data_IF_776860810057
#
_entry.id   IF_776860810057
#
_cell.length_a   1.000
_cell.length_b   1.000
_cell.length_c   1.000
_cell.angle_alpha   90.00
_cell.angle_beta   90.00
_cell.angle_gamma   90.00
#
_symmetry.space_group_name_H-M   'P 1'
#
loop_
_entity.id
_entity.type
_entity.pdbx_description
1 polymer ?
#
# COMPACT_ATOMS: atom_id res chain seq x y z
N UNK A 1 -38.01 9.48 11.25
CA UNK A 1 -36.52 9.41 11.97
C UNK A 1 -36.32 7.65 12.28
N UNK A 2 -36.79 6.57 11.33
CA UNK A 2 -35.71 5.65 11.38
C UNK A 2 -34.32 5.77 10.36
N UNK A 3 -34.65 6.66 9.26
CA UNK A 3 -33.26 6.59 8.27
C UNK A 3 -32.09 7.43 9.02
N UNK A 4 -32.52 8.49 9.88
CA UNK A 4 -31.45 9.20 10.45
C UNK A 4 -30.58 8.23 11.42
N UNK A 5 -31.29 7.69 12.43
CA UNK A 5 -30.85 6.15 13.35
C UNK A 5 -30.19 5.54 12.26
N UNK A 6 -30.44 5.00 11.35
CA UNK A 6 -30.31 3.94 10.70
C UNK A 6 -29.01 4.66 10.20
N UNK A 7 -28.85 5.42 9.20
CA UNK A 7 -27.44 6.37 9.06
C UNK A 7 -26.57 6.83 9.91
N UNK A 8 -27.23 7.29 10.84
CA UNK A 8 -25.81 7.40 12.47
C UNK A 8 -25.39 5.67 12.76
N UNK A 9 -26.10 5.05 13.35
CA UNK A 9 -25.40 3.72 13.21
C UNK A 9 -24.50 3.06 12.28
N UNK A 10 -24.53 3.60 11.05
CA UNK A 10 -24.15 3.22 9.64
C UNK A 10 -22.38 3.49 10.18
N UNK A 11 -22.49 4.96 10.45
CA UNK A 11 -21.47 5.98 10.63
C UNK A 11 -20.51 5.28 11.70
N UNK A 12 -21.30 4.77 13.03
CA UNK A 12 -21.11 4.59 14.19
C UNK A 12 -19.68 3.38 14.28
N UNK A 13 -20.62 2.39 13.30
CA UNK A 13 -20.16 1.06 13.19
C UNK A 13 -19.10 0.76 11.91
N UNK A 14 -19.21 1.34 10.96
CA UNK A 14 -18.53 1.65 10.03
C UNK A 14 -16.70 2.90 10.86
N UNK A 15 -16.74 3.30 11.61
CA UNK A 15 -15.59 4.62 12.58
C UNK A 15 -15.15 3.50 13.33
N UNK A 16 -15.91 2.39 14.12
CA UNK A 16 -14.77 1.30 14.90
C UNK A 16 -14.06 0.55 14.44
N UNK A 17 -14.57 0.08 13.10
CA UNK A 17 -13.99 -0.58 12.09
C UNK A 17 -12.21 0.07 11.66
N UNK A 18 -12.75 1.25 11.20
CA UNK A 18 -11.53 2.41 10.60
C UNK A 18 -10.98 2.49 11.65
N UNK A 19 -11.43 2.78 12.80
CA UNK A 19 -9.76 2.71 13.89
C UNK A 19 -9.28 1.73 14.31
N UNK A 20 -10.25 0.32 14.06
CA UNK A 20 -9.19 -0.60 14.08
C UNK A 20 -8.25 -0.97 12.82
N UNK A 21 -8.16 -0.63 11.87
CA UNK A 21 -7.54 -0.26 10.79
C UNK A 21 -6.74 0.35 10.77
N UNK A 22 -6.82 1.80 11.58
CA UNK A 22 -5.70 3.12 11.72
C UNK A 22 -4.72 2.10 12.97
N UNK A 23 -5.13 1.74 13.45
CA UNK A 23 -4.20 0.76 14.49
C UNK A 23 -3.73 0.15 14.09
N UNK A 24 -3.82 -0.96 13.14
CA UNK A 24 -3.01 -1.97 12.28
C UNK A 24 -2.30 -1.05 11.51
N UNK A 25 -2.51 -0.04 10.69
CA UNK A 25 -1.27 0.62 9.92
C UNK A 25 -0.24 1.36 10.72
N UNK A 26 -1.12 1.81 11.93
CA UNK A 26 0.29 1.99 12.75
C UNK A 26 1.28 1.09 13.48
N UNK A 27 0.90 0.02 13.45
CA UNK A 27 1.63 -1.06 13.83
C UNK A 27 2.12 -1.72 12.54
N UNK A 28 1.26 -1.36 11.79
CA UNK A 28 2.60 -1.74 10.53
C UNK A 28 4.03 -1.06 10.19
N UNK A 29 3.23 0.39 10.34
CA UNK A 29 4.64 1.16 10.12
C UNK A 29 5.42 1.11 11.21
N UNK A 30 5.45 0.84 12.08
CA UNK A 30 6.12 0.60 13.33
C UNK A 30 6.89 -0.75 13.49
N UNK A 31 6.47 -1.69 13.07
CA UNK A 31 7.50 -2.73 12.70
C UNK A 31 8.10 -3.24 11.27
N UNK A 32 7.67 -2.27 10.49
CA UNK A 32 8.37 -2.04 9.48
C UNK A 32 9.74 -1.71 8.92
N UNK A 33 10.16 -1.92 7.82
CA UNK A 33 11.65 -1.54 7.04
C UNK A 33 11.24 0.30 6.23
N UNK A 34 12.26 1.11 6.75
CA UNK A 34 11.61 2.00 6.38
C UNK A 34 10.93 2.23 4.20
N UNK A 35 10.04 2.44 4.12
CA UNK A 35 9.33 3.03 2.56
C UNK A 35 9.98 3.72 1.73
N UNK A 36 11.06 4.80 2.16
CA UNK A 36 11.24 5.60 1.46
C UNK A 36 13.35 5.96 1.22
N UNK A 37 13.51 6.10 0.57
CA UNK A 37 15.27 6.77 0.75
C UNK A 37 15.33 8.46 1.18
N UNK A 38 14.25 8.87 1.34
CA UNK A 38 13.95 10.41 2.62
C UNK A 38 13.91 10.27 3.65
N UNK A 39 13.18 8.42 3.85
CA UNK A 39 13.35 8.05 5.21
C UNK A 39 14.70 7.85 5.58
N UNK A 40 15.39 7.60 5.33
CA UNK A 40 16.87 7.41 5.58
C UNK A 40 17.83 8.52 5.58
N UNK A 41 17.10 10.28 4.73
CA UNK A 41 17.79 11.22 4.96
C UNK A 41 17.10 11.82 6.56
N UNK A 42 15.72 11.69 6.76
CA UNK A 42 15.13 11.81 7.89
C UNK A 42 15.04 11.20 9.01
N UNK A 43 16.28 10.11 9.35
CA UNK A 43 16.56 9.53 10.59
C UNK A 43 17.52 10.70 11.92
N UNK A 44 17.29 11.93 11.76
CA UNK A 44 17.48 12.56 12.31
C UNK A 44 16.84 12.51 13.75
N UNK A 45 17.44 12.14 14.50
CA UNK A 45 16.82 11.31 15.78
C UNK A 45 15.96 10.15 16.39
N UNK A 46 15.48 9.49 15.18
CA UNK A 46 14.72 7.97 15.60
C UNK A 46 15.50 6.76 15.97
N UNK A 47 15.97 5.94 17.02
CA UNK A 47 16.86 4.85 16.82
C UNK A 47 16.04 4.26 15.98
N UNK A 48 16.71 4.05 14.18
CA UNK A 48 16.28 2.82 13.25
C UNK A 48 17.18 2.14 13.15
N UNK A 49 16.69 0.61 13.58
CA UNK A 49 17.39 -0.56 13.87
C UNK A 49 18.12 -0.56 12.54
N UNK A 50 19.20 -0.45 12.25
CA UNK A 50 19.84 -0.61 10.35
C UNK A 50 20.06 -2.03 10.62
N UNK A 51 19.65 -2.83 11.09
CA UNK A 51 20.17 -4.30 11.26
C UNK A 51 18.96 -4.84 10.34
N UNK A 52 17.95 -4.36 10.08
CA UNK A 52 16.66 -4.48 9.65
C UNK A 52 17.00 -3.79 8.36
N UNK A 53 17.14 -2.76 8.02
CA UNK A 53 17.27 -2.13 6.34
C UNK A 53 18.00 -3.41 5.54
N UNK A 54 16.55 -3.15 4.12
CA UNK A 54 17.23 -3.72 3.15
C UNK A 54 18.46 -3.43 2.16
N UNK A 55 19.87 -3.71 3.09
CA UNK A 55 20.93 -3.00 2.42
C UNK A 55 22.17 -4.44 2.10
N UNK A 56 22.52 -4.24 1.06
CA UNK A 56 23.76 -5.13 0.63
C UNK A 56 25.15 -4.40 0.95
N UNK A 57 26.57 -5.33 1.30
CA UNK A 57 27.67 -4.86 0.88
C UNK A 57 28.26 -4.88 -0.40
N UNK A 58 28.50 -4.28 -0.71
CA UNK A 58 28.95 -4.16 -2.33
C UNK A 58 30.22 -5.07 -2.99
N UNK A 59 31.06 -4.95 -2.38
CA UNK A 59 32.14 -5.79 -2.22
C UNK A 59 32.09 -7.23 -2.20
N UNK A 60 31.29 -7.60 -0.72
CA UNK A 60 31.09 -8.96 -0.35
C UNK A 60 29.67 -9.52 -1.38
N UNK A 61 28.64 -9.06 -2.02
CA UNK A 61 27.89 -9.08 -2.86
C UNK A 61 28.34 -9.42 -4.84
N UNK A 62 29.24 -8.49 -4.79
CA UNK A 62 30.40 -8.71 -6.33
C UNK A 62 30.64 -9.98 -6.35
N UNK A 63 31.19 -10.11 -5.13
CA UNK A 63 32.57 -11.41 -5.18
C UNK A 63 31.35 -12.30 -5.07
N UNK A 64 30.38 -12.71 -4.73
CA UNK A 64 29.60 -14.39 -4.53
C UNK A 64 28.83 -13.71 -5.85
N UNK A 65 28.82 -13.18 -6.35
CA UNK A 65 28.33 -12.99 -7.62
C UNK A 65 28.75 -12.63 -9.12
N UNK A 66 30.40 -12.73 -8.74
CA UNK A 66 31.43 -13.11 -9.98
C UNK A 66 30.48 -14.00 -11.45
N UNK A 67 30.00 -15.08 -10.72
CA UNK A 67 30.18 -16.04 -12.15
C UNK A 67 28.41 -15.62 -12.98
N UNK A 68 28.04 -14.50 -12.16
CA UNK A 68 26.69 -14.29 -12.46
C UNK A 68 26.38 -13.04 -13.30
N UNK A 69 27.66 -12.41 -13.41
CA UNK A 69 28.44 -11.17 -14.23
C UNK A 69 27.60 -9.76 -13.28
N UNK A 70 27.37 -10.43 -12.44
CA UNK A 70 27.01 -8.89 -11.56
C UNK A 70 27.80 -7.87 -11.40
N UNK A 71 27.67 -6.43 -12.09
CA UNK A 71 28.64 -5.32 -11.83
C UNK A 71 27.48 -4.61 -11.22
N UNK A 72 27.81 -2.73 -10.33
CA UNK A 72 27.49 -1.98 -9.89
C UNK A 72 28.38 -0.92 -10.40
N UNK A 73 27.06 -0.10 -11.09
CA UNK A 73 27.77 1.21 -11.95
C UNK A 73 26.83 2.50 -11.40
N UNK A 74 27.39 3.76 -11.19
CA UNK A 74 26.83 4.71 -11.52
C UNK A 74 25.99 5.15 -12.97
N UNK A 75 25.39 5.89 -13.17
CA UNK A 75 24.40 6.04 -14.73
C UNK A 75 26.07 6.74 -15.27
N UNK A 76 27.07 7.41 -15.06
CA UNK A 76 27.94 7.76 -15.82
C UNK A 76 29.16 7.25 -16.19
N UNK A 77 28.94 5.07 -15.95
CA UNK A 77 29.65 4.39 -16.51
C UNK A 77 30.56 4.36 -15.28
N UNK A 78 30.76 4.72 -14.30
CA UNK A 78 31.90 4.51 -12.92
C UNK A 78 31.24 3.17 -12.22
N UNK A 79 32.16 2.07 -12.30
CA UNK A 79 32.27 1.29 -11.55
C UNK A 79 32.36 1.04 -9.96
N UNK A 80 31.19 0.90 -9.34
CA UNK A 80 31.44 0.88 -7.60
C UNK A 80 31.88 -0.71 -7.29
N UNK A 81 32.72 -0.53 -6.44
CA UNK A 81 33.60 -1.73 -6.18
C UNK A 81 33.40 -2.00 -4.80
N UNK A 82 33.07 -1.08 -3.94
CA UNK A 82 32.62 -0.94 -2.07
C UNK A 82 31.81 -0.22 -2.06
N UNK A 83 31.62 -0.39 -0.54
CA UNK A 83 30.29 0.43 0.24
C UNK A 83 28.76 -0.22 0.30
N UNK A 84 27.81 0.42 0.25
CA UNK A 84 26.63 -0.24 0.55
C UNK A 84 25.77 -0.23 -0.22
N UNK A 85 24.91 -0.71 -0.75
CA UNK A 85 23.71 -0.89 -1.55
C UNK A 85 22.36 -0.62 -0.56
N UNK A 86 21.64 0.12 -0.41
CA UNK A 86 20.31 0.22 -0.24
C UNK A 86 19.04 -0.27 -1.36
N UNK A 87 18.68 -1.41 -1.44
CA UNK A 87 17.66 -1.86 -2.49
C UNK A 87 16.39 -1.98 -2.51
N UNK A 88 15.74 -1.02 -1.52
CA UNK A 88 14.11 -0.59 -1.45
C UNK A 88 13.38 0.20 -0.69
N UNK A 89 12.31 1.01 -1.56
CA UNK A 89 12.03 0.87 -2.66
C UNK A 89 12.64 1.43 -3.44
N UNK A 90 13.53 2.00 -3.95
CA UNK A 90 14.65 2.46 -5.11
C UNK A 90 15.86 2.29 -4.52
N UNK A 91 16.84 1.60 -5.02
CA UNK A 91 18.09 1.92 -5.17
C UNK A 91 19.19 2.69 -4.89
N UNK A 92 19.66 2.80 -3.81
CA UNK A 92 20.54 4.54 -3.69
C UNK A 92 21.94 3.80 -2.43
N UNK A 93 22.81 4.23 -3.20
CA UNK A 93 24.58 4.11 -2.81
C UNK A 93 24.52 4.72 -1.47
N UNK A 94 25.57 3.84 -0.46
CA UNK A 94 25.68 4.89 0.29
C UNK A 94 27.26 4.09 0.29
N UNK A 95 27.85 5.72 1.29
CA UNK A 95 29.15 5.08 0.59
C UNK A 95 30.05 4.54 1.63
N UNK A 96 29.25 4.39 3.06
CA UNK A 96 29.76 4.24 4.35
C UNK A 96 29.83 2.31 3.91
N UNK A 97 30.88 1.21 4.49
CA UNK A 97 30.27 -0.26 4.24
C UNK A 97 29.37 -0.84 5.42
N UNK A 98 29.29 -1.93 5.32
CA UNK A 98 27.62 -2.27 6.00
C UNK A 98 27.83 -2.21 7.56
N UNK A 99 29.44 -2.73 7.68
CA UNK A 99 29.70 -3.21 9.16
C UNK A 99 29.92 -1.80 9.55
N UNK A 100 30.37 -0.40 9.21
CA UNK A 100 30.36 0.92 9.40
C UNK A 100 29.13 1.19 9.88
N UNK A 101 27.98 0.92 8.85
CA UNK A 101 26.40 1.16 9.11
C UNK A 101 25.99 0.48 9.98
N UNK A 102 26.30 -0.39 10.67
CA UNK A 102 25.83 -1.63 11.80
C UNK A 102 26.26 -1.13 13.09
N UNK A 103 27.74 -0.32 12.78
CA UNK A 103 28.40 -0.08 13.85
C UNK A 103 28.18 1.51 14.71
N UNK A 104 28.22 2.22 13.08
CA UNK A 104 27.76 3.58 13.51
C UNK A 104 26.34 4.29 14.48
N UNK A 105 25.40 3.11 13.64
CA UNK A 105 24.23 3.04 14.34
C UNK A 105 23.95 3.53 15.84
N UNK A 106 24.71 3.06 16.15
CA UNK A 106 24.40 3.45 17.96
C UNK A 106 24.72 4.20 18.52
N UNK A 107 25.56 5.38 17.59
CA UNK A 107 25.94 6.64 17.94
C UNK A 107 24.36 7.66 17.43
N UNK A 108 24.18 8.07 18.58
CA UNK A 108 22.86 9.70 18.33
C UNK A 108 22.95 10.58 17.81
N UNK A 109 24.12 10.55 16.65
CA UNK A 109 24.36 11.59 15.63
C UNK A 109 24.69 11.00 14.04
N UNK A 110 24.41 9.81 14.46
CA UNK A 110 24.94 9.50 12.85
C UNK A 110 23.97 10.06 11.76
N UNK A 111 24.58 10.21 10.70
CA UNK A 111 23.53 11.07 9.71
C UNK A 111 23.94 9.72 8.33
N UNK A 112 23.41 9.18 7.49
CA UNK A 112 23.57 8.42 6.31
C UNK A 112 23.28 9.64 4.94
N UNK A 113 24.94 9.66 4.63
CA UNK A 113 24.57 10.49 3.30
C UNK A 113 24.11 9.79 2.13
N UNK A 114 23.03 9.86 1.82
CA UNK A 114 22.49 8.83 0.47
C UNK A 114 22.43 9.84 -0.43
N UNK A 115 23.14 9.41 -1.66
CA UNK A 115 23.44 9.78 -2.81
C UNK A 115 22.07 10.05 -3.76
N UNK A 116 21.07 10.69 -3.28
CA UNK A 116 19.68 10.57 -4.12
C UNK A 116 19.88 11.02 -5.28
N UNK A 117 20.69 11.59 -6.13
CA UNK A 117 20.98 12.15 -7.35
C UNK A 117 21.61 11.63 -7.78
N UNK A 118 21.92 10.86 -8.04
CA UNK A 118 23.09 9.59 -8.57
C UNK A 118 22.19 8.34 -8.71
N UNK A 119 21.62 8.21 -9.95
CA UNK A 119 21.27 7.06 -10.09
C UNK A 119 21.97 5.80 -10.45
N UNK A 120 22.20 4.49 -9.75
CA UNK A 120 22.55 3.42 -10.12
C UNK A 120 22.02 2.20 -11.02
N UNK A 121 22.82 1.40 -11.32
CA UNK A 121 22.31 0.23 -12.41
C UNK A 121 23.07 -0.89 -11.42
N UNK A 122 22.14 -1.90 -11.06
CA UNK A 122 22.85 -2.95 -10.89
C UNK A 122 22.24 -4.19 -11.91
N UNK A 123 23.49 -4.79 -12.84
CA UNK A 123 23.69 -5.40 -14.05
C UNK A 123 23.81 -6.90 -13.31
N UNK A 124 22.99 -7.33 -13.43
CA UNK A 124 22.77 -9.18 -12.90
C UNK A 124 22.05 -10.27 -14.11
N UNK A 125 22.47 -11.07 -14.05
CA UNK A 125 21.65 -12.60 -14.55
C UNK A 125 20.44 -12.34 -14.22
N UNK A 126 19.30 -12.73 -14.81
CA UNK A 126 18.35 -12.95 -13.69
C UNK A 126 18.15 -14.09 -13.30
N UNK A 127 18.81 -15.61 -13.92
CA UNK A 127 19.43 -16.80 -13.00
C UNK A 127 20.30 -17.02 -13.38
N UNK A 128 21.24 -17.96 -12.64
CA UNK A 128 22.21 -19.04 -13.16
C UNK A 128 22.30 -19.07 -14.76
N UNK A 129 21.51 -19.95 -14.85
CA UNK A 129 21.29 -20.41 -16.30
C UNK A 129 20.68 -19.11 -18.03
N UNK A 130 20.32 -17.78 -17.59
CA UNK A 130 20.11 -16.76 -18.19
C UNK A 130 21.45 -16.49 -19.05
N UNK A 131 21.40 -16.55 -20.07
CA UNK A 131 21.87 -15.57 -21.10
C UNK A 131 21.76 -13.99 -21.08
N UNK A 132 20.81 -13.70 -20.83
CA UNK A 132 20.39 -11.85 -20.57
C UNK A 132 21.19 -11.55 -19.15
N UNK A 133 21.17 -10.01 -19.15
CA UNK A 133 21.50 -9.39 -18.04
C UNK A 133 20.46 -8.28 -17.64
N UNK A 134 19.96 -8.24 -16.70
CA UNK A 134 18.48 -6.89 -16.38
C UNK A 134 19.52 -6.08 -15.61
N UNK A 135 18.83 -5.00 -15.65
CA UNK A 135 18.91 -3.83 -14.55
C UNK A 135 18.00 -4.11 -13.37
N UNK A 136 18.63 -4.33 -12.19
CA UNK A 136 17.48 -4.78 -11.26
C UNK A 136 17.40 -3.31 -10.53
N UNK A 137 18.27 -2.42 -10.64
CA UNK A 137 17.93 -1.08 -10.33
C UNK A 137 17.21 0.07 -11.33
N UNK A 138 17.20 -0.60 -12.46
CA UNK A 138 16.57 0.15 -13.34
C UNK A 138 15.07 0.70 -13.48
N UNK A 139 14.14 1.53 -14.27
CA UNK A 139 12.92 1.71 -14.15
C UNK A 139 12.05 0.19 -15.03
N UNK A 140 11.47 -0.38 -14.15
CA UNK A 140 10.79 -1.50 -14.65
C UNK A 140 9.36 -1.01 -14.86
N UNK A 141 8.73 -1.04 -16.20
CA UNK A 141 7.90 -0.38 -16.40
C UNK A 141 6.54 -0.91 -15.69
N UNK A 142 6.10 -2.44 -15.77
CA UNK A 142 5.44 -3.20 -14.66
C UNK A 142 5.47 -2.92 -13.66
N UNK A 143 6.28 -2.79 -12.61
CA UNK A 143 5.94 -2.09 -11.50
C UNK A 143 5.85 -0.71 -11.28
N UNK A 144 6.45 0.00 -12.02
CA UNK A 144 5.64 1.80 -12.29
C UNK A 144 4.29 1.87 -12.28
N UNK A 145 3.78 1.26 -13.52
CA UNK A 145 2.24 0.62 -14.04
C UNK A 145 1.66 0.42 -12.86
N UNK A 146 2.03 -0.17 -12.03
CA UNK A 146 1.46 -1.54 -10.93
C UNK A 146 0.98 -0.59 -10.07
N UNK A 147 2.16 0.51 -9.33
CA UNK A 147 2.13 1.28 -8.36
C UNK A 147 1.52 2.83 -8.48
N UNK A 148 1.54 2.85 -10.25
CA UNK A 148 0.73 4.38 -10.61
C UNK A 148 -1.10 3.83 -10.06
N UNK A 149 -1.23 2.82 -10.68
CA UNK A 149 -2.80 2.22 -10.76
C UNK A 149 -3.19 2.30 -9.44
N UNK A 150 -2.32 1.67 -8.62
CA UNK A 150 -2.84 1.80 -7.10
C UNK A 150 -2.85 3.02 -6.39
N UNK A 151 -1.59 3.53 -6.61
CA UNK A 151 -2.03 5.20 -6.28
C UNK A 151 -3.14 6.21 -6.47
N UNK A 152 -3.45 6.05 -7.84
CA UNK A 152 -4.25 6.69 -9.19
C UNK A 152 -5.58 6.31 -8.47
N UNK A 153 -5.99 5.13 -8.06
CA UNK A 153 -7.51 3.85 -8.03
C UNK A 153 -7.28 4.83 -6.23
N UNK A 154 -6.53 4.86 -5.18
CA UNK A 154 -6.45 5.26 -4.32
C UNK A 154 -7.02 6.80 -3.59
N UNK A 155 -5.99 7.10 -4.83
CA UNK A 155 -6.95 8.51 -4.73
C UNK A 155 -8.53 9.06 -5.05
N UNK A 156 -8.66 8.30 -5.71
CA UNK A 156 -9.95 8.50 -6.46
C UNK A 156 -10.77 7.99 -5.28
N UNK A 157 -10.69 7.06 -4.60
CA UNK A 157 -11.21 6.37 -3.36
C UNK A 157 -11.80 7.45 -2.27
N UNK A 158 -10.80 8.14 -2.15
CA UNK A 158 -10.69 9.28 -0.93
C UNK A 158 -11.23 10.57 -0.96
N UNK A 159 -11.08 10.73 -2.63
CA UNK A 159 -11.73 11.67 -3.15
C UNK A 159 -13.49 11.61 -2.85
N UNK A 160 -13.62 10.50 -2.95
CA UNK A 160 -15.34 9.85 -3.19
C UNK A 160 -15.79 9.54 -1.38
N UNK A 161 -14.89 8.76 -0.98
CA UNK A 161 -14.85 9.24 0.71
C UNK A 161 -15.13 10.44 1.07
N UNK A 162 -14.44 11.61 1.01
CA UNK A 162 -14.72 12.65 1.38
C UNK A 162 -16.29 12.96 0.92
N UNK A 163 -16.73 12.72 -0.23
CA UNK A 163 -18.12 13.33 -0.60
C UNK A 163 -18.79 12.21 0.27
N UNK A 164 -19.05 11.11 0.35
CA UNK A 164 -19.81 10.97 1.12
C UNK A 164 -19.84 11.28 3.27
N UNK A 165 -18.91 11.08 3.02
CA UNK A 165 -18.52 11.90 4.52
C UNK A 165 -19.47 13.41 4.63
N UNK A 166 -19.65 14.56 3.53
CA UNK A 166 -20.20 15.35 3.58
C UNK A 166 -21.73 15.35 3.61
N UNK A 167 -21.99 14.28 2.63
CA UNK A 167 -23.36 13.82 2.44
C UNK A 167 -23.82 13.25 3.34
N UNK A 168 -23.21 12.76 4.45
CA UNK A 168 -24.10 11.86 5.23
C UNK A 168 -23.98 12.75 6.53
N UNK A 169 -23.09 14.00 6.51
CA UNK A 169 -23.54 15.13 7.39
C UNK A 169 -24.95 15.77 7.40
N UNK A 170 -25.31 15.97 6.22
CA UNK A 170 -26.20 16.65 5.04
C UNK A 170 -27.31 15.86 5.61
N UNK A 171 -27.63 14.39 5.53
CA UNK A 171 -28.79 13.38 5.72
C UNK A 171 -28.81 14.13 7.69
N UNK A 172 -27.54 13.41 8.65
CA UNK A 172 -28.31 13.97 9.84
C UNK A 172 -28.44 14.71 10.35
N UNK A 173 -27.62 16.21 9.91
CA UNK A 173 -28.49 17.29 9.94
C UNK A 173 -29.83 17.67 9.44
N UNK A 174 -30.77 16.85 8.64
CA UNK A 174 -32.05 16.54 7.94
C UNK A 174 -31.95 17.63 6.98
N UNK A 175 -30.58 17.94 5.88
CA UNK A 175 -30.97 19.31 4.64
C UNK A 175 -30.97 18.37 4.30
N UNK A 176 -32.19 19.07 3.39
CA UNK A 176 -32.78 18.15 1.77
C UNK A 176 -34.11 17.21 2.02
N UNK A 177 -34.87 17.27 2.91
CA UNK A 177 -36.15 16.59 3.56
C UNK A 177 -36.84 15.88 2.56
N UNK A 178 -36.70 16.46 1.42
CA UNK A 178 -37.30 16.53 0.06
C UNK A 178 -36.68 15.27 -0.43
N UNK A 179 -35.41 15.08 -0.78
CA UNK A 179 -34.67 14.32 -1.42
C UNK A 179 -34.47 12.83 -0.71
N UNK A 180 -34.07 11.57 -1.41
CA UNK A 180 -33.85 10.59 -0.94
C UNK A 180 -32.06 10.23 -0.80
N UNK A 181 -31.47 11.30 -0.33
CA UNK A 181 -29.77 11.71 -0.07
C UNK A 181 -29.27 10.31 0.43
N UNK A 182 -29.55 9.52 1.30
CA UNK A 182 -29.02 8.41 1.58
C UNK A 182 -29.02 7.15 0.38
N UNK A 183 -30.03 7.31 -0.40
CA UNK A 183 -29.89 6.56 -2.09
C UNK A 183 -28.89 7.25 -2.64
N UNK A 184 -28.08 8.43 -2.84
CA UNK A 184 -27.18 9.16 -3.52
C UNK A 184 -25.90 8.95 -2.98
N UNK A 185 -25.94 8.56 -1.35
CA UNK A 185 -24.56 8.08 -0.78
C UNK A 185 -24.64 6.86 -1.14
N UNK A 186 -25.35 5.79 -1.02
CA UNK A 186 -25.12 5.03 -1.34
C UNK A 186 -24.69 4.39 -2.72
N UNK A 187 -24.89 5.18 -3.42
CA UNK A 187 -24.41 4.72 -4.64
C UNK A 187 -23.26 5.30 -5.15
N UNK A 188 -22.70 6.62 -4.80
CA UNK A 188 -21.39 7.17 -4.79
C UNK A 188 -20.59 6.21 -4.10
N UNK A 189 -20.27 5.62 -2.78
CA UNK A 189 -20.42 4.70 -1.74
C UNK A 189 -19.72 3.31 -2.58
N UNK A 190 -21.02 2.84 -3.34
CA UNK A 190 -20.82 1.55 -4.12
C UNK A 190 -19.28 2.25 -5.53
N UNK A 191 -19.87 2.81 -6.18
CA UNK A 191 -18.41 3.44 -6.80
C UNK A 191 -16.70 3.39 -6.35
N UNK A 192 -16.87 4.33 -4.71
CA UNK A 192 -15.56 4.31 -3.95
C UNK A 192 -15.65 2.62 -3.45
N UNK A 193 -16.44 2.01 -2.85
CA UNK A 193 -15.87 0.92 -3.16
C UNK A 193 -15.39 -0.07 -4.27
N UNK A 194 -15.70 -0.18 -4.94
CA UNK A 194 -15.37 -0.28 -5.99
C UNK A 194 -13.50 0.05 -6.62
N UNK A 195 -13.90 1.11 -6.57
CA UNK A 195 -12.14 1.75 -6.66
C UNK A 195 -11.09 1.37 -5.92
N UNK A 196 -11.48 1.12 -4.30
CA UNK A 196 -10.74 0.87 -3.18
C UNK A 196 -10.53 -0.80 -3.51
N UNK A 197 -11.41 -1.43 -4.32
CA UNK A 197 -11.39 -3.14 -4.15
C UNK A 197 -10.15 -2.90 -5.21
N UNK A 198 -10.12 -2.29 -6.67
CA UNK A 198 -8.92 -2.46 -7.72
C UNK A 198 -7.81 -2.04 -6.94
N UNK A 199 -7.87 -0.73 -6.05
CA UNK A 199 -6.22 -0.24 -5.55
C UNK A 199 -5.67 -1.60 -4.81
N UNK A 200 -6.87 -1.94 -3.73
CA UNK A 200 -6.31 -3.07 -2.53
C UNK A 200 -5.28 -4.32 -3.50
N UNK A 201 -6.29 -4.55 -4.86
CA UNK A 201 -5.60 -5.98 -5.67
C UNK A 201 -4.42 -5.36 -6.16
N UNK A 202 -4.13 -4.18 -6.59
CA UNK A 202 -2.79 -4.23 -7.13
C UNK A 202 -1.91 -3.51 -5.91
N UNK A 203 -2.21 -3.44 -4.88
CA UNK A 203 -1.58 -3.88 -3.11
C UNK A 203 -0.87 -4.91 -3.15
N UNK A 204 -2.24 -6.04 -3.31
CA UNK A 204 -1.91 -7.48 -2.99
C UNK A 204 -0.60 -7.69 -4.08
N UNK A 205 -1.28 -7.56 -5.40
CA UNK A 205 -0.29 -7.76 -5.90
C UNK A 205 0.89 -7.12 -6.62
N UNK A 206 1.28 -6.01 -5.97
CA UNK A 206 2.59 -5.47 -5.74
C UNK A 206 3.55 -6.35 -4.09
N UNK A 207 2.94 -6.34 -3.07
CA UNK A 207 3.31 -6.75 -1.45
C UNK A 207 3.63 -8.37 -1.63
N UNK A 208 2.45 -8.86 -1.86
CA UNK A 208 2.26 -10.41 -2.57
C UNK A 208 3.37 -10.91 -3.07
N UNK A 209 3.51 -10.21 -4.36
CA UNK A 209 4.29 -10.36 -5.32
C UNK A 209 5.51 -10.29 -4.89
N UNK A 210 6.33 -9.06 -3.94
CA UNK A 210 6.82 -8.59 -3.17
C UNK A 210 7.85 -9.27 -1.88
N UNK A 211 6.43 -9.93 -1.40
CA UNK A 211 7.00 -9.75 0.11
C UNK A 211 6.51 -11.53 0.53
N UNK A 212 5.41 -12.65 -0.30
CA UNK A 212 5.32 -13.35 0.55
C UNK A 212 6.07 -14.73 -0.22
N UNK A 213 6.94 -15.07 0.89
CA UNK A 213 7.04 -16.72 0.83
C UNK A 213 6.45 -16.70 2.28
N UNK A 214 5.14 -17.37 1.90
CA UNK A 214 4.21 -18.08 3.23
C UNK A 214 2.93 -17.80 3.29
N UNK A 215 2.00 -18.90 2.60
CA UNK A 215 0.89 -19.57 3.27
C UNK A 215 -0.72 -19.29 3.23
N UNK A 216 -0.75 -19.31 2.10
CA UNK A 216 -2.48 -20.34 1.80
C UNK A 216 -1.74 -21.65 1.76
N UNK A 217 -2.30 -22.49 2.34
CA UNK A 217 -1.96 -24.11 2.60
C UNK A 217 -3.21 -24.89 2.04
N UNK A 218 -3.16 -25.56 0.99
CA UNK A 218 -3.71 -26.15 0.11
C UNK A 218 -5.64 -25.74 -0.15
N UNK A 219 -5.74 -25.02 -0.93
CA UNK A 219 -7.23 -25.53 -1.78
C UNK A 219 -7.17 -24.80 -3.52
N UNK A 220 -5.65 -24.15 -3.83
CA UNK A 220 -5.84 -23.93 -5.40
C UNK A 220 -4.96 -24.72 -5.70
N UNK A 221 -5.22 -26.26 -6.71
CA UNK A 221 -4.50 -26.80 -7.32
C UNK A 221 -3.37 -26.06 -8.14
N UNK A 222 -1.89 -26.27 -8.42
CA UNK A 222 -1.36 -26.43 -9.09
C UNK A 222 -1.05 -24.98 -10.48
N UNK A 223 -0.78 -23.67 -10.16
CA UNK A 223 0.19 -23.19 -10.70
C UNK A 223 0.06 -21.68 -10.37
N UNK A 224 1.15 -20.99 -10.57
CA UNK A 224 1.35 -19.14 -9.78
C UNK A 224 1.50 -19.60 -8.67
N UNK A 225 2.53 -18.31 -7.95
CA UNK A 225 2.71 -17.07 -7.77
C UNK A 225 3.94 -16.56 -7.32
N UNK A 226 4.49 -15.90 -8.02
CA UNK A 226 6.25 -15.66 -7.86
C UNK A 226 6.48 -14.25 -8.49
N UNK A 227 6.55 -13.78 -8.25
CA UNK A 227 6.58 -12.29 -9.45
C UNK A 227 7.03 -10.62 -8.78
N UNK A 228 7.94 -10.76 -7.55
CA UNK A 228 8.15 -9.24 -7.50
C UNK A 228 9.75 -8.78 -7.89
N UNK A 229 10.71 -9.71 -7.22
CA UNK A 229 12.20 -10.05 -7.74
C UNK A 229 12.24 -9.85 -9.22
N UNK A 230 11.05 -10.96 -9.56
CA UNK A 230 10.48 -10.94 -11.08
C UNK A 230 10.26 -9.92 -11.83
N UNK A 231 9.46 -8.84 -10.96
CA UNK A 231 8.72 -7.21 -11.68
C UNK A 231 9.85 -6.37 -11.60
N UNK A 232 11.03 -7.09 -10.77
CA UNK A 232 12.80 -6.16 -11.02
C UNK A 232 13.48 -6.67 -11.75
N UNK A 233 13.03 -8.10 -12.29
CA UNK A 233 13.46 -8.94 -13.58
C UNK A 233 14.28 -10.10 -13.47
N UNK A 234 14.64 -10.69 -12.05
CA UNK A 234 15.08 -11.54 -11.88
C UNK A 234 13.86 -12.60 -11.60
N UNK A 235 14.35 -14.30 -11.94
CA UNK A 235 13.64 -15.26 -12.46
C UNK A 235 12.79 -15.52 -10.69
N UNK A 236 13.20 -15.86 -10.03
CA UNK A 236 12.67 -16.18 -8.85
C UNK A 236 13.06 -15.58 -7.31
N UNK A 237 11.99 -15.75 -6.40
CA UNK A 237 12.53 -15.17 -4.87
C UNK A 237 13.49 -16.33 -4.22
N UNK A 238 14.03 -17.34 -4.65
CA UNK A 238 15.22 -17.85 -4.20
C UNK A 238 16.60 -17.44 -5.08
N UNK A 239 16.29 -17.32 -6.41
CA UNK A 239 17.24 -17.01 -7.08
C UNK A 239 18.08 -15.40 -6.36
N UNK A 240 17.29 -14.30 -5.64
CA UNK A 240 17.69 -13.51 -5.05
C UNK A 240 17.92 -13.67 -3.68
N UNK A 241 17.12 -14.67 -2.95
CA UNK A 241 18.21 -15.20 -1.90
C UNK A 241 19.20 -16.01 -1.67
N UNK A 242 19.46 -16.38 -2.73
CA UNK A 242 20.79 -17.51 -3.28
C UNK A 242 22.26 -16.10 -3.59
N UNK A 243 21.47 -15.21 -4.34
CA UNK A 243 21.76 -13.88 -4.95
C UNK A 243 22.79 -13.12 -3.74
N UNK A 244 22.05 -13.75 -2.36
CA UNK A 244 22.32 -12.55 -1.18
C UNK A 244 21.63 -10.97 -0.92
N UNK A 245 20.44 -10.97 -1.99
CA UNK A 245 19.96 -9.99 -1.64
C UNK A 245 18.83 -10.16 -0.09
N UNK A 246 18.57 -9.01 0.57
CA UNK A 246 18.33 -9.50 1.86
C UNK A 246 16.64 -9.47 1.87
N UNK A 247 16.23 -10.30 3.03
CA UNK A 247 14.68 -10.68 2.65
C UNK A 247 14.28 -9.42 3.00
N UNK A 248 12.91 -8.81 2.25
CA UNK A 248 12.17 -7.47 2.81
C UNK A 248 11.06 -8.21 3.51
N UNK A 249 10.66 -7.23 4.70
CA UNK A 249 9.50 -7.89 6.00
C UNK A 249 8.62 -7.51 5.22
N UNK A 250 7.10 -8.60 5.42
CA UNK A 250 6.53 -8.72 5.04
C UNK A 250 5.11 -7.59 5.96
N UNK A 251 4.42 -6.82 5.34
CA UNK A 251 3.43 -5.80 6.01
C UNK A 251 2.42 -6.38 5.77
N UNK A 252 2.40 -7.68 6.90
CA UNK A 252 0.37 -8.02 7.12
C UNK A 252 -0.72 -6.86 7.69
N UNK A 253 -0.14 -6.64 8.82
CA UNK A 253 -0.46 -5.14 8.90
C UNK A 253 -1.24 -3.84 8.30
N UNK A 254 -0.59 -3.96 6.84
CA UNK A 254 -1.02 -3.42 6.15
C UNK A 254 -2.14 -3.96 5.06
N UNK A 255 -2.04 -5.23 4.85
CA UNK A 255 -3.51 -5.91 4.05
C UNK A 255 -4.10 -6.28 5.53
N UNK A 256 -4.36 -6.76 6.80
CA UNK A 256 -4.76 -6.84 7.23
C UNK A 256 -5.41 -5.21 7.41
N UNK A 257 -4.84 -4.56 7.57
CA UNK A 257 -6.13 -2.83 7.81
C UNK A 257 -6.25 -2.86 6.34
N UNK A 258 -6.03 -2.97 5.37
CA UNK A 258 -6.19 -2.99 3.91
C UNK A 258 -8.08 -3.89 4.06
N UNK A 259 -8.04 -4.81 4.20
CA UNK A 259 -9.16 -5.59 4.57
C UNK A 259 -10.06 -5.05 5.63
N UNK A 260 -9.96 -4.43 6.51
CA UNK A 260 -10.88 -3.51 7.75
C UNK A 260 -11.51 -2.63 7.13
N UNK A 261 -10.55 -1.67 6.02
CA UNK A 261 -11.14 -0.74 5.58
C UNK A 261 -12.17 -0.72 4.42
N UNK A 262 -11.72 -2.20 3.53
CA UNK A 262 -13.00 -2.32 2.42
C UNK A 262 -14.17 -3.10 3.16
N UNK A 263 -14.07 -3.71 4.35
CA UNK A 263 -15.07 -4.33 5.00
C UNK A 263 -16.02 -3.18 6.01
N UNK A 264 -15.21 -2.21 6.31
CA UNK A 264 -15.96 -0.87 6.48
C UNK A 264 -16.94 -0.16 5.58
N UNK A 265 -16.06 -0.13 4.61
CA UNK A 265 -17.30 0.67 3.82
C UNK A 265 -18.20 -0.20 3.26
N UNK A 266 -18.20 -1.52 2.79
CA UNK A 266 -19.43 -2.58 2.11
C UNK A 266 -20.26 -2.32 3.96
N UNK A 267 -19.93 -2.68 4.78
CA UNK A 267 -20.81 -2.19 6.04
C UNK A 267 -21.83 -0.79 5.74
N UNK A 268 -21.36 0.07 5.87
CA UNK A 268 -21.24 1.48 5.41
C UNK A 268 -22.65 1.19 4.31
N UNK A 269 -22.20 0.71 3.23
CA UNK A 269 -22.96 0.65 2.07
C UNK A 269 -24.45 0.45 2.28
N UNK A 270 -24.29 -0.86 2.65
CA UNK A 270 -25.63 -1.93 3.13
C UNK A 270 -26.44 -0.79 4.08
N UNK A 271 -26.14 -0.47 5.14
CA UNK A 271 -27.06 0.24 6.20
C UNK A 271 -27.30 1.30 5.50
N UNK A 272 -26.37 2.06 4.33
CA UNK A 272 -27.51 3.25 3.62
C UNK A 272 -28.17 2.74 2.71
N UNK A 273 -27.71 1.69 1.89
CA UNK A 273 -29.11 0.80 1.04
C UNK A 273 -30.28 0.87 1.85
N UNK A 274 -30.01 0.42 3.38
CA UNK A 274 -31.39 0.01 4.35
C UNK A 274 -32.12 1.37 4.69
N UNK A 275 -30.79 2.69 4.83
CA UNK A 275 -31.42 3.91 5.21
C UNK A 275 -32.28 4.58 4.04
N UNK A 276 -31.67 3.95 2.82
CA UNK A 276 -32.98 4.52 1.82
C UNK A 276 -34.34 4.54 1.59
N UNK A 277 -34.20 2.98 1.46
CA UNK A 277 -35.59 2.57 2.09
C UNK A 277 -36.60 2.86 2.61
N UNK A 278 -35.71 2.62 3.83
CA UNK A 278 -36.47 3.65 4.88
C UNK A 278 -36.68 5.09 5.07
N UNK A 279 -36.00 5.77 4.58
CA UNK A 279 -36.64 7.21 3.92
C UNK A 279 -37.43 7.06 2.54
N UNK A 280 -37.27 6.53 1.83
CA UNK A 280 -38.40 6.38 0.63
C UNK A 280 -40.09 6.28 1.61
N UNK A 281 -40.26 5.42 1.97
CA UNK A 281 -41.57 5.25 2.88
C UNK A 281 -41.70 6.46 3.79
N UNK A 282 -40.74 6.83 4.30
CA UNK A 282 -40.63 8.24 5.16
C UNK A 282 -41.73 9.47 4.56
N UNK A 283 -40.88 9.72 3.21
CA UNK A 283 -41.11 10.82 1.95
C UNK A 283 -42.98 10.27 1.48
N UNK A 284 -42.94 9.45 1.54
CA UNK A 284 -44.35 8.73 0.88
C UNK A 284 -45.48 8.86 1.77
N UNK A 285 -44.97 8.81 3.20
CA UNK A 285 -45.92 9.00 4.07
C UNK A 285 -46.24 10.46 4.66
N UNK A 286 -45.04 11.11 4.53
CA UNK A 286 -45.20 12.28 4.73
C UNK A 286 -45.91 13.14 3.36
N UNK A 287 -45.68 13.10 2.26
CA UNK A 287 -46.47 13.11 1.23
C UNK A 287 -48.17 12.98 1.32
N UNK A 288 -48.17 11.86 1.49
CA UNK A 288 -49.64 11.07 2.08
C UNK A 288 -50.38 11.85 2.85
N UNK A 289 -49.62 12.44 4.05
CA UNK A 289 -50.47 13.14 4.85
C UNK A 289 -50.62 14.77 4.58
N UNK A 290 -49.86 15.25 3.66
CA UNK A 290 -50.09 15.94 3.46
C UNK A 290 -51.29 16.45 2.48
N UNK A 291 -51.10 15.73 1.70
CA UNK A 291 -52.62 15.58 0.58
C UNK A 291 -53.74 15.12 1.91
N UNK A 292 -53.98 14.50 2.70
CA UNK A 292 -55.05 14.43 3.85
C UNK A 292 -55.65 15.52 4.50
N UNK A 293 -54.49 16.62 4.78
CA UNK A 293 -54.55 17.71 5.15
C UNK A 293 -54.89 18.95 4.43
N UNK A 294 -54.46 18.45 3.28
CA UNK A 294 -55.13 19.82 2.32
C UNK A 294 -56.57 19.38 1.61
N UNK A 295 -57.21 18.01 1.68
CA UNK A 295 -58.81 17.86 1.02
C UNK A 295 -59.46 17.66 2.68
N UNK A 296 -58.80 17.97 3.47
CA UNK A 296 -60.11 18.88 4.67
C UNK A 296 -60.02 20.17 4.91
N UNK A 297 -59.60 20.91 4.34
CA UNK A 297 -59.47 22.45 4.04
C UNK A 297 -60.77 22.75 3.56
#
# INVERSE_FOLDING_TARGET
>A
MGSRVTSILAVILSSVVLIGAGILFFFGFTDFKPESTQGLTNIGGAQVDTSKLPVIDVGKFLEKNQENNASITFINGSNINSGSLYTYPTCAYIEDSLEVLLNKSKSSSFKITVYTGQSIKLHIKPSQSSNSIIDFCGEHGKLLQSQAIAVGTGIVAAVILSLVVILTILIVCGVCSNSNLPLVVSVIGVIGFCSGVVCFSFIIYVTVNYYCKFLIPKLFHENHFLLSLALRGLESADVATDYGFPKQGNNLFYLFGSVCILFSNLIFIVMMFTASRQRKREIILNAARQYTTTATI
#
